data_IF_806774784228
#
_entry.id   IF_806774784228
#
_cell.length_a   1.000
_cell.length_b   1.000
_cell.length_c   1.000
_cell.angle_alpha   90.00
_cell.angle_beta   90.00
_cell.angle_gamma   90.00
#
_symmetry.space_group_name_H-M   'P 1'
#
loop_
_entity.id
_entity.type
_entity.pdbx_description
1 polymer ?
#
# COMPACT_ATOMS: atom_id res chain seq x y z
N UNK A 1 -32.12 12.77 -2.01
CA UNK A 1 -30.88 13.96 -1.71
C UNK A 1 -28.99 12.95 -1.37
N UNK A 2 -28.62 13.31 -2.81
CA UNK A 2 -27.50 12.13 -2.92
C UNK A 2 -26.49 12.74 -1.80
N UNK A 3 -26.32 12.13 -0.97
CA UNK A 3 -25.28 12.56 0.03
C UNK A 3 -23.94 12.55 -0.57
N UNK A 4 -23.24 13.10 -1.08
CA UNK A 4 -21.99 13.31 -1.46
C UNK A 4 -20.70 13.41 -0.35
N UNK A 5 -20.46 12.45 0.68
CA UNK A 5 -19.72 12.13 1.13
C UNK A 5 -18.46 12.55 0.41
N UNK A 6 -18.11 14.40 0.40
CA UNK A 6 -16.76 14.28 0.47
C UNK A 6 -15.71 14.47 1.02
N UNK A 7 -14.74 13.31 0.63
CA UNK A 7 -13.87 12.92 1.39
C UNK A 7 -12.77 14.29 1.62
N UNK A 8 -12.97 14.38 3.24
CA UNK A 8 -11.60 15.30 3.57
C UNK A 8 -10.32 14.69 3.63
N UNK A 9 -9.35 16.04 2.49
CA UNK A 9 -8.12 15.34 2.14
C UNK A 9 -7.27 15.97 3.19
N UNK A 10 -7.48 14.52 4.46
CA UNK A 10 -6.30 14.73 4.96
C UNK A 10 -4.49 15.11 4.67
N UNK A 11 -4.52 14.47 3.45
CA UNK A 11 -2.99 14.09 3.12
C UNK A 11 -2.50 15.64 2.61
N UNK A 12 -2.12 16.16 2.60
CA UNK A 12 -0.95 17.47 1.97
C UNK A 12 -0.81 16.73 1.19
N UNK A 13 -0.18 17.34 -0.34
CA UNK A 13 0.72 17.34 -1.16
C UNK A 13 2.14 16.68 -0.88
N UNK A 14 2.87 17.44 0.86
CA UNK A 14 3.64 16.61 0.71
C UNK A 14 4.08 15.33 1.48
N UNK A 15 2.48 14.65 2.28
CA UNK A 15 2.46 13.40 2.80
C UNK A 15 2.40 12.48 1.65
N UNK A 16 1.68 12.84 0.45
CA UNK A 16 1.89 11.93 -0.45
C UNK A 16 2.88 11.70 -1.60
N UNK A 17 3.91 12.24 -1.45
CA UNK A 17 5.34 12.71 -2.29
C UNK A 17 6.25 11.63 -1.23
N UNK A 18 6.47 11.91 0.24
CA UNK A 18 6.90 10.93 1.01
C UNK A 18 6.27 9.54 0.83
N UNK A 19 4.73 9.46 1.05
CA UNK A 19 5.05 8.04 0.73
C UNK A 19 5.27 7.69 -0.27
N UNK A 20 4.82 7.94 -1.51
CA UNK A 20 5.08 7.25 -2.89
C UNK A 20 7.02 7.61 -2.85
N UNK A 21 7.99 8.40 -2.12
CA UNK A 21 8.83 7.86 -2.05
C UNK A 21 9.32 6.52 -1.71
N UNK A 22 8.56 6.67 -0.04
CA UNK A 22 8.88 5.56 0.68
C UNK A 22 8.68 4.50 0.00
N UNK A 23 7.71 4.18 -0.87
CA UNK A 23 6.76 2.87 -1.10
C UNK A 23 8.21 2.65 -2.75
N UNK A 24 8.64 3.44 -3.18
CA UNK A 24 9.48 3.43 -4.36
C UNK A 24 10.87 2.56 -3.87
N UNK A 25 11.35 3.55 -2.91
CA UNK A 25 12.44 2.81 -2.12
C UNK A 25 12.04 0.98 -1.65
N UNK A 26 11.36 1.33 -0.98
CA UNK A 26 11.08 0.03 -0.56
C UNK A 26 12.11 -1.25 -0.16
N UNK A 27 11.41 -2.38 0.56
CA UNK A 27 12.25 -3.43 0.72
C UNK A 27 12.82 -4.44 -0.68
N UNK A 28 12.61 -3.81 -1.95
CA UNK A 28 12.68 -4.61 -3.32
C UNK A 28 14.21 -4.27 -3.65
N UNK A 29 14.31 -2.69 -3.45
CA UNK A 29 15.27 -2.23 -3.60
C UNK A 29 16.52 -2.72 -3.17
N UNK A 30 16.59 -3.37 -1.80
CA UNK A 30 17.36 -3.40 -0.71
C UNK A 30 17.67 -5.57 -0.41
N UNK A 31 16.49 -6.11 -0.68
CA UNK A 31 16.29 -7.24 -0.61
C UNK A 31 16.50 -8.01 -1.68
N UNK A 32 15.40 -7.19 -2.66
CA UNK A 32 15.45 -7.96 -4.41
C UNK A 32 16.81 -7.77 -4.62
N UNK A 33 17.58 -7.01 -4.83
CA UNK A 33 18.84 -6.42 -5.58
C UNK A 33 19.92 -7.38 -4.54
N UNK A 34 20.18 -7.95 -3.68
CA UNK A 34 20.88 -8.16 -3.08
C UNK A 34 20.99 -9.45 -4.24
N UNK A 35 19.88 -10.44 -4.28
CA UNK A 35 19.64 -11.84 -4.98
C UNK A 35 20.13 -11.52 -6.34
N UNK A 36 19.10 -10.45 -7.00
CA UNK A 36 19.42 -10.57 -8.74
C UNK A 36 20.83 -9.77 -9.05
N UNK A 37 21.71 -8.73 -8.08
CA UNK A 37 23.20 -9.45 -8.27
C UNK A 37 23.87 -10.55 -8.01
N UNK A 38 23.31 -11.43 -6.90
CA UNK A 38 23.98 -12.52 -6.55
C UNK A 38 23.48 -13.57 -8.39
N UNK A 39 22.56 -13.81 -9.10
CA UNK A 39 21.94 -14.15 -10.30
C UNK A 39 22.58 -13.41 -11.02
N UNK A 40 22.87 -12.20 -11.57
CA UNK A 40 22.74 -11.31 -12.82
C UNK A 40 24.19 -10.98 -13.06
N UNK A 41 24.82 -10.85 -11.94
CA UNK A 41 26.59 -9.96 -11.57
C UNK A 41 26.27 -8.96 -12.15
N UNK A 42 27.48 -8.24 -12.50
CA UNK A 42 27.41 -6.72 -12.89
C UNK A 42 26.25 -6.63 -14.33
N UNK A 43 25.40 -7.38 -14.73
CA UNK A 43 24.43 -7.24 -16.03
C UNK A 43 23.53 -6.61 -15.46
N UNK A 44 22.81 -7.17 -14.06
CA UNK A 44 21.62 -6.29 -13.45
C UNK A 44 21.37 -5.18 -13.46
N UNK A 45 22.82 -4.21 -13.66
CA UNK A 45 22.37 -3.30 -14.06
C UNK A 45 21.09 -2.70 -15.55
N UNK A 46 21.82 -3.70 -16.51
CA UNK A 46 20.97 -3.68 -17.84
C UNK A 46 19.64 -3.54 -17.74
N UNK A 47 19.31 -5.11 -16.66
CA UNK A 47 18.07 -5.67 -16.32
C UNK A 47 17.20 -4.50 -15.59
N UNK A 48 17.99 -3.66 -14.60
CA UNK A 48 17.22 -2.22 -13.88
C UNK A 48 17.22 -1.24 -14.97
N UNK A 49 17.94 -1.06 -15.91
CA UNK A 49 17.45 0.00 -16.75
C UNK A 49 16.73 -0.31 -18.07
N UNK A 50 16.05 -1.58 -18.60
CA UNK A 50 15.07 -2.25 -19.54
C UNK A 50 14.07 -2.08 -18.38
N UNK A 51 13.81 -2.83 -17.13
CA UNK A 51 12.90 -2.59 -16.08
C UNK A 51 12.58 -1.45 -15.86
N UNK A 52 12.91 -0.38 -15.68
CA UNK A 52 13.13 1.09 -15.54
C UNK A 52 12.32 1.76 -16.08
N UNK A 53 12.93 1.67 -17.82
CA UNK A 53 11.82 2.24 -18.73
C UNK A 53 10.34 1.21 -18.86
N UNK A 54 10.52 0.12 -18.95
CA UNK A 54 9.03 -0.81 -19.08
C UNK A 54 8.49 0.28 -18.11
N UNK A 55 8.64 0.11 -16.83
CA UNK A 55 7.66 0.94 -15.71
C UNK A 55 7.76 2.28 -15.61
N UNK A 56 8.53 3.22 -16.25
CA UNK A 56 8.36 4.48 -16.90
C UNK A 56 6.79 4.73 -18.00
N UNK A 57 7.32 3.86 -19.13
CA UNK A 57 6.36 3.90 -19.77
C UNK A 57 4.66 3.29 -18.95
N UNK A 58 4.43 2.77 -18.14
CA UNK A 58 3.38 1.91 -17.94
C UNK A 58 2.70 2.97 -16.86
N UNK A 59 3.79 3.54 -16.02
CA UNK A 59 3.55 4.75 -14.85
C UNK A 59 2.93 6.08 -15.77
N UNK A 60 3.45 6.25 -16.85
CA UNK A 60 2.59 7.44 -17.47
C UNK A 60 1.61 7.24 -18.47
N UNK A 61 1.36 6.45 -18.76
CA UNK A 61 -0.05 5.76 -19.21
C UNK A 61 -1.11 6.00 -18.27
N UNK A 62 -0.66 5.03 -17.03
CA UNK A 62 -2.04 5.18 -16.03
C UNK A 62 -2.05 6.43 -15.36
N UNK A 63 -0.65 7.45 -15.69
CA UNK A 63 -1.20 9.14 -15.16
C UNK A 63 -1.69 9.61 -15.79
N UNK A 64 -1.78 9.19 -17.69
CA UNK A 64 -2.36 10.13 -18.46
C UNK A 64 -4.34 9.65 -18.33
N UNK A 65 -4.41 8.20 -17.89
CA UNK A 65 -5.54 8.04 -17.65
C UNK A 65 -6.49 8.49 -16.40
N UNK A 66 -5.64 8.37 -15.06
CA UNK A 66 -6.04 9.24 -14.06
C UNK A 66 -6.06 10.36 -14.03
N UNK A 67 -5.55 10.90 -15.23
CA UNK A 67 -5.93 12.80 -15.36
C UNK A 67 -7.34 12.70 -16.36
N UNK A 68 -6.99 11.91 -17.23
CA UNK A 68 -8.86 11.78 -17.77
C UNK A 68 -9.65 11.51 -17.83
N UNK A 69 -9.67 10.19 -16.43
CA UNK A 69 -10.79 10.13 -15.76
C UNK A 69 -10.78 9.42 -14.16
N UNK A 70 -11.04 10.91 -13.72
CA UNK A 70 -10.33 11.10 -12.07
C UNK A 70 -11.61 10.45 -11.08
N UNK A 71 -12.32 10.47 -12.09
CA UNK A 71 -13.84 9.59 -10.91
C UNK A 71 -13.67 7.86 -10.66
N UNK A 72 -12.28 7.35 -11.78
CA UNK A 72 -11.73 6.03 -11.24
C UNK A 72 -11.01 5.86 -9.90
N UNK A 73 -11.72 5.41 -8.92
CA UNK A 73 -10.79 5.32 -7.75
C UNK A 73 -9.83 4.44 -7.60
N UNK A 74 -9.53 3.38 -9.10
CA UNK A 74 -8.79 2.24 -8.68
C UNK A 74 -8.68 1.73 -10.28
N UNK A 75 -7.30 1.21 -10.23
CA UNK A 75 -6.74 0.52 -11.30
C UNK A 75 -7.86 -0.70 -12.06
N UNK A 76 -8.23 -1.62 -11.17
CA UNK A 76 -9.32 -2.36 -11.21
C UNK A 76 -10.77 -1.74 -12.18
N UNK A 77 -10.70 -0.54 -11.64
CA UNK A 77 -11.98 0.28 -12.64
C UNK A 77 -11.60 0.53 -13.97
N UNK A 78 -10.41 0.97 -14.14
CA UNK A 78 -9.82 1.38 -15.51
C UNK A 78 -9.77 0.37 -16.15
N UNK A 79 -9.38 -0.75 -15.93
CA UNK A 79 -9.55 -2.22 -16.45
C UNK A 79 -11.06 -2.76 -16.69
N UNK A 80 -12.13 -2.24 -15.97
CA UNK A 80 -13.09 -2.59 -16.11
C UNK A 80 -14.14 -1.91 -17.19
N UNK A 81 -13.17 -0.32 -17.35
CA UNK A 81 -14.06 0.37 -18.47
C UNK A 81 -13.46 0.16 -19.63
N UNK A 82 -12.45 0.01 -19.74
CA UNK A 82 -11.81 -0.24 -20.67
C UNK A 82 -11.37 -1.48 -21.95
N UNK A 83 -11.44 -2.70 -20.67
CA UNK A 83 -11.56 -4.05 -21.07
C UNK A 83 -12.94 -5.14 -20.82
N UNK A 84 -13.62 -4.20 -19.98
CA UNK A 84 -14.95 -5.19 -19.63
C UNK A 84 -14.87 -5.61 -17.96
N UNK A 85 -16.29 -6.15 -17.72
CA UNK A 85 -16.17 -6.75 -16.29
C UNK A 85 -15.36 -7.63 -16.07
N UNK A 86 -14.91 -8.70 -16.35
CA UNK A 86 -13.91 -9.54 -16.28
C UNK A 86 -12.77 -9.36 -15.74
N UNK A 87 -12.26 -8.38 -16.78
CA UNK A 87 -10.80 -7.76 -16.65
C UNK A 87 -10.68 -7.02 -15.89
N UNK A 88 -11.52 -6.29 -15.02
CA UNK A 88 -11.87 -5.58 -14.03
C UNK A 88 -11.91 -6.25 -12.66
N UNK A 89 -12.80 -7.48 -12.35
CA UNK A 89 -12.52 -8.34 -11.39
C UNK A 89 -11.19 -8.89 -11.42
N UNK A 90 -10.57 -9.40 -12.37
CA UNK A 90 -9.43 -10.12 -12.16
C UNK A 90 -8.30 -9.37 -11.72
N UNK A 91 -8.40 -7.95 -12.22
CA UNK A 91 -7.39 -7.00 -11.74
C UNK A 91 -7.70 -7.05 -10.29
N UNK A 92 -8.74 -6.93 -10.37
CA UNK A 92 -8.60 -6.50 -8.33
C UNK A 92 -8.33 -7.80 -7.77
N UNK A 93 -8.62 -8.64 -7.80
CA UNK A 93 -7.75 -9.93 -7.07
C UNK A 93 -6.51 -10.02 -7.25
N UNK A 94 -6.08 -9.98 -8.33
CA UNK A 94 -4.40 -9.53 -8.68
C UNK A 94 -3.78 -8.64 -8.04
N UNK A 95 -4.53 -7.48 -7.33
CA UNK A 95 -4.14 -6.07 -6.76
C UNK A 95 -3.95 -6.42 -5.01
N UNK A 96 -5.05 -7.54 -5.09
CA UNK A 96 -5.39 -8.21 -3.57
C UNK A 96 -4.10 -9.05 -3.04
N UNK A 97 -4.11 -10.01 -4.44
CA UNK A 97 -2.97 -10.99 -3.77
C UNK A 97 -1.58 -10.00 -3.92
N UNK A 98 -1.17 -9.23 -4.82
CA UNK A 98 0.20 -8.09 -4.77
C UNK A 98 0.25 -7.94 -3.51
N UNK A 99 -0.43 -6.81 -2.85
CA UNK A 99 -0.48 -6.45 -1.58
C UNK A 99 0.03 -7.34 -0.72
N UNK A 100 -0.61 -8.99 -0.42
CA UNK A 100 -0.68 -9.73 0.53
C UNK A 100 0.68 -10.22 0.50
N UNK A 101 1.63 -10.67 -0.76
CA UNK A 101 3.11 -10.51 -1.53
C UNK A 101 3.78 -9.96 -0.78
N UNK A 102 3.73 -8.53 -1.01
CA UNK A 102 4.48 -7.31 -0.63
C UNK A 102 4.20 -7.15 0.52
N UNK A 103 3.55 -7.45 1.47
CA UNK A 103 3.01 -8.09 2.73
C UNK A 103 3.97 -8.57 3.39
N UNK A 104 4.12 -9.53 2.89
CA UNK A 104 5.08 -10.99 3.38
C UNK A 104 6.26 -10.44 3.34
N UNK A 105 7.01 -10.15 2.01
CA UNK A 105 7.87 -9.61 1.64
C UNK A 105 8.45 -8.63 2.02
N UNK A 106 8.15 -8.01 2.71
CA UNK A 106 8.40 -6.69 3.68
C UNK A 106 8.87 -7.10 5.25
N UNK A 107 7.71 -8.43 5.82
CA UNK A 107 8.13 -8.88 7.09
C UNK A 107 9.02 -9.26 6.61
N UNK A 108 9.08 -9.98 5.97
CA UNK A 108 10.67 -11.14 6.03
C UNK A 108 12.23 -10.21 5.69
N UNK A 109 12.10 -9.23 4.94
CA UNK A 109 13.26 -8.63 4.21
C UNK A 109 13.31 -8.11 6.01
N UNK A 110 12.48 -7.28 6.49
CA UNK A 110 12.55 -7.17 7.91
C UNK A 110 13.48 -7.89 8.77
N UNK A 111 12.70 -9.16 8.97
CA UNK A 111 13.11 -10.60 9.91
C UNK A 111 14.79 -10.64 9.41
N UNK A 112 14.93 -10.92 8.20
CA UNK A 112 16.32 -10.86 7.38
C UNK A 112 17.42 -9.67 8.17
N UNK A 113 16.71 -8.56 7.88
CA UNK A 113 17.70 -7.16 7.99
C UNK A 113 18.08 -6.88 10.04
N UNK A 114 17.05 -7.62 10.68
CA UNK A 114 17.16 -7.88 12.13
C UNK A 114 18.32 -8.72 12.49
N UNK A 115 18.01 -9.43 11.40
CA UNK A 115 19.20 -11.01 11.71
C UNK A 115 20.79 -10.64 11.68
N UNK A 116 20.96 -9.17 10.95
CA UNK A 116 22.17 -8.88 10.71
C UNK A 116 22.63 -8.81 11.72
N UNK A 117 22.49 -8.10 12.57
CA UNK A 117 22.39 -6.59 13.68
C UNK A 117 22.09 -8.11 15.43
N UNK A 118 21.16 -8.88 15.06
CA UNK A 118 20.33 -9.66 16.03
C UNK A 118 21.14 -11.47 15.84
N UNK A 119 21.92 -11.10 15.71
CA UNK A 119 22.31 -13.26 14.73
C UNK A 119 21.36 -14.24 15.69
N UNK A 120 21.41 -13.80 17.45
CA UNK A 120 20.80 -14.68 18.00
C UNK A 120 19.68 -15.16 18.13
N UNK A 121 18.83 -13.91 17.61
CA UNK A 121 17.44 -13.85 17.67
C UNK A 121 16.40 -14.82 16.98
N UNK A 122 16.12 -15.64 16.97
CA UNK A 122 15.11 -16.37 15.79
C UNK A 122 14.19 -15.49 14.85
N UNK A 123 14.12 -15.79 13.88
CA UNK A 123 13.90 -15.00 12.58
C UNK A 123 12.40 -14.74 12.68
N UNK A 124 10.82 -15.91 13.58
CA UNK A 124 10.13 -15.87 13.90
C UNK A 124 10.26 -14.62 14.78
N UNK A 125 10.57 -14.07 16.03
CA UNK A 125 10.10 -13.67 17.19
C UNK A 125 10.03 -11.73 16.34
N UNK A 126 11.28 -11.67 14.94
CA UNK A 126 10.97 -10.23 14.57
C UNK A 126 9.68 -10.42 13.26
N UNK A 127 9.71 -12.00 12.92
CA UNK A 127 8.27 -11.46 12.26
C UNK A 127 6.64 -10.98 12.70
N UNK A 128 6.86 -11.86 14.23
CA UNK A 128 5.74 -11.83 15.15
C UNK A 128 5.83 -10.49 15.67
N UNK A 129 6.87 -9.86 16.07
CA UNK A 129 7.01 -8.49 16.37
C UNK A 129 6.81 -7.25 15.21
N UNK A 130 6.48 -7.92 13.76
CA UNK A 130 5.99 -6.32 13.68
C UNK A 130 4.28 -7.02 13.53
N UNK A 131 4.10 -8.14 13.13
CA UNK A 131 2.24 -8.67 13.36
C UNK A 131 2.17 -8.04 14.51
N UNK A 132 2.39 -7.68 15.76
CA UNK A 132 1.84 -7.73 16.75
C UNK A 132 1.34 -5.76 16.94
N UNK A 133 3.00 -5.10 16.39
CA UNK A 133 3.10 -3.56 15.98
C UNK A 133 1.90 -3.10 15.27
N UNK A 134 1.82 -4.03 13.75
CA UNK A 134 0.76 -3.76 13.32
C UNK A 134 -0.57 -3.90 13.99
N UNK A 135 -1.13 -5.10 14.21
CA UNK A 135 -2.16 -5.19 14.98
C UNK A 135 -2.27 -3.96 16.33
N UNK A 136 -1.64 -3.99 16.83
CA UNK A 136 -1.17 -2.91 18.18
C UNK A 136 -1.88 -1.43 17.16
N UNK A 137 -1.12 -0.73 16.18
CA UNK A 137 -1.21 0.37 15.72
C UNK A 137 -2.81 0.21 15.18
N UNK A 138 -3.60 -0.92 14.29
CA UNK A 138 -4.66 -1.18 13.98
C UNK A 138 -5.91 -1.15 15.12
N UNK A 139 -5.64 -1.63 15.88
CA UNK A 139 -6.38 -1.69 17.28
C UNK A 139 -6.38 -0.25 17.86
N UNK A 140 -5.10 0.85 17.72
CA UNK A 140 -5.62 1.85 18.38
C UNK A 140 -6.24 2.95 17.62
N UNK A 141 -6.51 2.56 15.84
CA UNK A 141 -7.19 2.88 15.35
C UNK A 141 -8.39 2.99 15.31
N UNK A 142 -8.83 2.07 15.37
CA UNK A 142 -10.35 1.81 15.93
C UNK A 142 -10.98 2.13 16.56
N UNK A 143 -10.09 1.94 18.13
CA UNK A 143 -10.79 2.61 19.30
C UNK A 143 -10.70 4.00 19.32
N UNK A 144 -9.81 5.19 18.54
CA UNK A 144 -9.89 6.46 17.98
C UNK A 144 -11.14 6.62 17.66
N UNK A 145 -11.35 5.77 16.61
CA UNK A 145 -12.58 6.02 15.91
C UNK A 145 -14.24 5.86 16.68
N UNK A 146 -13.98 4.43 16.86
CA UNK A 146 -14.89 4.00 17.78
C UNK A 146 -15.53 5.05 19.18
N UNK A 147 -14.35 5.82 19.64
CA UNK A 147 -14.82 6.86 20.58
C UNK A 147 -15.27 8.18 19.96
N UNK A 148 -14.89 8.57 18.84
CA UNK A 148 -15.02 9.85 18.34
C UNK A 148 -16.73 9.43 17.71
N UNK A 149 -16.88 8.31 17.24
CA UNK A 149 -18.56 8.11 16.99
C UNK A 149 -19.83 8.04 18.18
N UNK A 150 -18.64 7.50 19.53
CA UNK A 150 -19.35 7.51 20.97
C UNK A 150 -19.51 8.88 20.91
N UNK A 151 -18.46 9.91 21.01
CA UNK A 151 -18.85 11.05 21.11
C UNK A 151 -19.76 12.16 20.27
N UNK A 152 -19.82 11.89 19.59
CA UNK A 152 -20.88 12.37 18.28
C UNK A 152 -22.25 11.83 18.79
N UNK A 153 -22.15 10.72 19.09
CA UNK A 153 -23.82 10.17 19.54
C UNK A 153 -24.34 10.84 20.20
N UNK A 154 -23.37 10.97 21.31
CA UNK A 154 -23.82 11.65 22.90
C UNK A 154 -24.46 13.00 22.57
N UNK A 155 -23.60 13.70 21.50
CA UNK A 155 -24.43 15.39 21.31
C UNK A 155 -25.30 14.99 20.08
N UNK A 156 -25.83 14.52 19.13
CA UNK A 156 -26.63 13.99 18.19
C UNK A 156 -28.24 13.51 19.23
N UNK A 157 -27.80 13.17 20.03
CA UNK A 157 -28.96 13.01 20.92
C UNK A 157 -30.09 13.87 22.03
N UNK A 158 -30.79 15.00 21.42
CA UNK A 158 -31.09 15.89 22.08
C UNK A 158 -32.02 14.72 22.65
N UNK A 159 -32.61 15.50 24.25
CA UNK A 159 -33.59 14.58 24.34
C UNK A 159 -35.10 14.57 23.77
N UNK A 160 -35.82 14.02 22.66
CA UNK A 160 -37.03 14.75 22.32
C UNK A 160 -37.73 14.58 23.63
N UNK A 161 -37.87 16.10 23.99
CA UNK A 161 -38.67 16.56 24.93
C UNK A 161 -40.64 15.62 24.80
N UNK A 162 -40.90 14.80 25.17
CA UNK A 162 -42.31 14.93 25.16
C UNK A 162 -42.97 15.97 25.32
#
# INVERSE_FOLDING_TARGET
>A
MESKNKLKRGLSTRHIRFMALGSAIGTGLFYGSADAIKMAGPSVLLAYIIGGIAAYIIMRALGEMSVHNPAASSFSRYAQENLGPLAGYITGWTYCFEILIVAIADVTAFGIYMGVWFPTVPHWIWVLSVVLIICAVNLMSVKVFGELEFWFSFFKSPPSSS
#
